data_IF_618672215431
#
_entry.id   IF_618672215431
#
_cell.length_a   1.000
_cell.length_b   1.000
_cell.length_c   1.000
_cell.angle_alpha   90.00
_cell.angle_beta   90.00
_cell.angle_gamma   90.00
#
_symmetry.space_group_name_H-M   'P 1'
#
loop_
_entity.id
_entity.type
_entity.pdbx_description
1 polymer ?
#
# COMPACT_ATOMS: atom_id res chain seq x y z
N UNK A 1 32.16 16.87 -19.35
CA UNK A 1 31.54 18.36 -18.68
C UNK A 1 31.34 18.61 -17.35
N UNK A 2 31.88 19.57 -17.08
CA UNK A 2 32.40 20.02 -15.62
C UNK A 2 30.73 20.53 -14.77
N UNK A 3 30.75 19.71 -13.85
CA UNK A 3 29.55 20.08 -13.13
C UNK A 3 30.34 21.11 -12.05
N UNK A 4 30.76 22.08 -12.30
CA UNK A 4 31.28 22.90 -11.53
C UNK A 4 30.88 24.80 -12.11
N UNK A 5 29.54 24.29 -12.65
CA UNK A 5 28.73 25.74 -13.11
C UNK A 5 27.79 25.86 -12.58
N UNK A 6 27.88 25.69 -10.89
CA UNK A 6 27.01 26.21 -10.07
C UNK A 6 27.66 25.77 -8.77
N UNK A 7 28.81 27.20 -8.94
CA UNK A 7 28.94 27.54 -7.63
C UNK A 7 29.07 29.16 -6.85
N UNK A 8 28.01 29.39 -7.22
CA UNK A 8 27.34 30.97 -6.92
C UNK A 8 26.38 30.72 -5.20
N UNK A 9 26.36 30.97 -4.64
CA UNK A 9 25.03 30.73 -3.79
C UNK A 9 23.66 31.73 -4.45
N UNK A 10 23.98 32.26 -4.68
CA UNK A 10 23.16 33.55 -5.66
C UNK A 10 22.28 32.70 -6.78
N UNK A 11 23.08 31.39 -7.95
CA UNK A 11 22.86 30.90 -8.57
C UNK A 11 21.72 29.54 -7.86
N UNK A 12 22.41 29.23 -7.31
CA UNK A 12 21.13 27.62 -6.12
C UNK A 12 19.94 28.77 -5.31
N UNK A 13 20.10 29.68 -5.07
CA UNK A 13 19.06 30.57 -4.46
C UNK A 13 17.80 30.79 -5.73
N UNK A 14 18.43 31.37 -6.29
CA UNK A 14 17.64 31.65 -7.79
C UNK A 14 16.60 29.64 -8.29
N UNK A 15 17.98 29.08 -8.64
CA UNK A 15 17.52 27.63 -9.01
C UNK A 15 16.12 26.80 -7.49
N UNK A 16 16.46 27.27 -6.36
CA UNK A 16 16.02 26.67 -5.25
C UNK A 16 14.29 27.62 -5.68
N UNK A 17 14.45 29.08 -5.98
CA UNK A 17 13.21 29.96 -5.98
C UNK A 17 12.67 29.49 -7.06
N UNK A 18 13.01 28.76 -8.57
CA UNK A 18 12.29 28.78 -9.29
C UNK A 18 11.90 27.19 -9.52
N UNK A 19 12.11 26.28 -9.16
CA UNK A 19 11.92 24.87 -8.30
C UNK A 19 10.30 25.21 -7.60
N UNK A 20 10.71 26.18 -5.99
CA UNK A 20 9.71 25.99 -5.39
C UNK A 20 8.06 26.59 -6.20
N UNK A 21 8.96 27.58 -7.16
CA UNK A 21 7.50 28.35 -7.92
C UNK A 21 7.05 27.26 -9.21
N UNK A 22 7.34 26.55 -9.62
CA UNK A 22 6.74 25.59 -10.07
C UNK A 22 6.42 24.33 -9.69
N UNK A 23 7.15 23.83 -7.98
CA UNK A 23 6.26 22.81 -7.00
C UNK A 23 4.62 22.69 -6.71
N UNK A 24 3.71 22.01 -6.90
CA UNK A 24 2.69 22.02 -6.87
C UNK A 24 2.65 22.57 -4.70
N UNK A 25 1.64 23.45 -4.69
CA UNK A 25 2.03 24.15 -3.72
C UNK A 25 1.15 23.40 -2.29
N UNK A 26 0.41 22.29 -2.60
CA UNK A 26 0.06 21.71 -1.53
C UNK A 26 -0.69 20.53 -2.92
N UNK A 27 -0.20 19.20 -2.08
CA UNK A 27 -0.76 17.64 -2.21
C UNK A 27 -1.71 17.45 -1.79
N UNK A 28 -2.66 16.51 -2.31
CA UNK A 28 -3.60 16.12 -1.53
C UNK A 28 -2.65 14.43 -0.98
N UNK A 29 -3.18 14.03 0.38
CA UNK A 29 -2.82 12.92 0.29
C UNK A 29 -2.62 11.52 -0.43
N UNK A 30 -3.65 11.63 -1.16
CA UNK A 30 -3.58 10.63 -2.52
C UNK A 30 -2.78 11.11 -3.73
N UNK A 31 -2.72 12.09 -3.83
CA UNK A 31 -1.33 12.52 -4.85
C UNK A 31 0.09 12.24 -4.56
N UNK A 32 0.53 12.35 -3.23
CA UNK A 32 1.38 11.99 -2.66
C UNK A 32 1.71 10.49 -2.54
N UNK A 33 0.40 10.02 -2.26
CA UNK A 33 0.74 8.44 -2.79
C UNK A 33 0.95 8.01 -4.17
N UNK A 34 0.24 8.93 -5.09
CA UNK A 34 0.02 8.42 -6.40
C UNK A 34 1.78 8.62 -6.92
N UNK A 35 2.01 9.92 -6.40
CA UNK A 35 4.06 10.27 -7.04
C UNK A 35 4.12 9.06 -6.86
N UNK A 36 4.28 8.97 -5.10
CA UNK A 36 5.87 8.28 -4.58
C UNK A 36 5.78 6.22 -4.89
N UNK A 37 4.69 6.14 -4.65
CA UNK A 37 4.47 4.80 -4.29
C UNK A 37 4.00 3.79 -5.69
N UNK A 38 2.83 4.68 -6.38
CA UNK A 38 2.11 4.03 -7.06
C UNK A 38 2.54 3.60 -8.30
N UNK A 39 4.26 4.11 -8.78
CA UNK A 39 4.57 3.29 -9.89
C UNK A 39 5.11 1.76 -9.45
N UNK A 40 5.22 1.59 -8.70
CA UNK A 40 5.20 0.00 -7.95
C UNK A 40 4.44 -0.52 -7.21
N UNK A 41 3.04 -0.18 -6.52
CA UNK A 41 2.17 -0.39 -5.74
C UNK A 41 1.03 0.14 -6.10
N UNK A 42 -0.16 -1.04 -6.24
CA UNK A 42 -1.46 -0.88 -6.81
C UNK A 42 -2.05 -0.94 -5.31
N UNK A 43 -3.62 -0.16 -5.13
CA UNK A 43 -4.73 -0.15 -4.18
C UNK A 43 -5.74 -0.48 -5.00
N UNK A 44 -6.35 -1.62 -4.57
CA UNK A 44 -7.36 -2.06 -5.22
C UNK A 44 -8.18 -1.45 -4.74
N UNK A 45 -8.39 -1.29 -3.27
CA UNK A 45 -9.79 -0.78 -2.79
C UNK A 45 -10.13 0.50 -3.00
N UNK A 46 -8.92 1.65 -3.75
CA UNK A 46 -9.54 2.29 -4.40
C UNK A 46 -9.12 2.76 -5.77
N UNK A 47 -9.37 1.20 -6.48
CA UNK A 47 -9.09 0.96 -8.03
C UNK A 47 -8.12 2.06 -8.38
N UNK A 48 -6.64 1.87 -7.88
CA UNK A 48 -5.66 2.48 -8.33
C UNK A 48 -4.76 1.54 -8.56
N UNK A 49 -4.30 1.09 -10.57
CA UNK A 49 -3.16 0.59 -10.50
C UNK A 49 -1.93 0.70 -10.74
N UNK A 50 -1.15 0.10 -10.62
CA UNK A 50 0.36 0.25 -10.24
C UNK A 50 0.94 0.69 -11.64
N UNK A 51 1.90 1.45 -11.53
CA UNK A 51 2.19 2.55 -13.01
C UNK A 51 2.33 3.80 -13.11
N UNK A 52 3.60 4.61 -13.99
CA UNK A 52 3.16 6.03 -13.69
C UNK A 52 1.82 6.28 -14.82
N UNK A 53 1.11 7.43 -14.75
CA UNK A 53 0.38 8.49 -15.56
C UNK A 53 -0.11 7.74 -16.62
N UNK A 54 -0.60 6.81 -16.63
CA UNK A 54 -1.60 6.37 -18.00
C UNK A 54 -0.73 5.34 -18.74
N UNK A 55 0.28 4.77 -18.11
CA UNK A 55 1.09 3.91 -18.30
C UNK A 55 0.95 2.74 -17.43
N UNK A 56 0.63 1.35 -17.82
CA UNK A 56 -0.21 0.76 -16.54
C UNK A 56 1.36 -0.36 -17.37
N UNK A 57 2.09 -0.81 -15.95
CA UNK A 57 3.52 -1.79 -15.78
C UNK A 57 2.69 -3.23 -15.77
N UNK A 58 3.23 -4.03 -16.86
CA UNK A 58 3.14 -5.23 -16.55
C UNK A 58 3.21 -5.76 -15.94
N UNK A 59 3.21 -6.77 -14.65
CA UNK A 59 3.35 -7.53 -13.63
C UNK A 59 4.36 -7.95 -13.90
N UNK A 60 4.56 -8.86 -15.17
CA UNK A 60 6.16 -9.25 -15.72
C UNK A 60 7.29 -8.59 -15.72
N UNK A 61 7.01 -7.59 -16.47
CA UNK A 61 8.14 -6.23 -16.24
C UNK A 61 8.84 -5.91 -14.92
N UNK A 62 7.73 -5.66 -13.93
CA UNK A 62 7.95 -4.98 -12.68
C UNK A 62 8.54 -6.54 -12.15
N UNK A 63 8.06 -7.60 -12.09
CA UNK A 63 8.95 -8.91 -11.58
C UNK A 63 9.94 -9.00 -12.03
N UNK A 64 10.15 -9.07 -13.57
CA UNK A 64 11.62 -9.36 -13.82
C UNK A 64 12.88 -8.29 -13.46
N UNK A 65 12.51 -6.87 -13.45
CA UNK A 65 12.73 -6.15 -13.01
C UNK A 65 13.62 -5.74 -11.68
N UNK A 66 12.37 -6.25 -10.68
CA UNK A 66 12.63 -6.43 -8.91
C UNK A 66 12.68 -7.35 -8.44
N UNK A 67 12.76 -8.67 -9.15
CA UNK A 67 13.07 -10.01 -8.62
C UNK A 67 12.00 -10.22 -8.09
N UNK A 68 11.02 -9.50 -7.96
CA UNK A 68 9.37 -9.64 -6.94
C UNK A 68 8.52 -8.66 -7.38
N UNK A 69 6.94 -9.30 -7.14
CA UNK A 69 6.19 -7.99 -7.57
C UNK A 69 5.71 -7.36 -6.08
N UNK A 70 5.80 -6.22 -6.63
CA UNK A 70 5.58 -5.65 -5.06
C UNK A 70 4.38 -5.50 -4.38
N UNK A 71 3.57 -6.25 -3.23
CA UNK A 71 2.33 -6.55 -3.28
C UNK A 71 1.53 -4.67 -3.17
N UNK A 72 -0.01 -5.27 -2.86
CA UNK A 72 -0.91 -4.08 -3.04
C UNK A 72 -1.16 -3.84 -1.87
N UNK A 73 -1.47 -2.62 -1.70
CA UNK A 73 -1.35 -2.06 -0.19
C UNK A 73 -2.80 -1.21 0.07
N UNK A 74 -3.54 -1.89 -0.42
CA UNK A 74 -5.04 -1.67 0.19
C UNK A 74 -5.70 -2.19 1.43
N UNK A 75 -4.77 -3.51 2.37
CA UNK A 75 -4.57 -4.08 3.65
C UNK A 75 -3.38 -4.02 4.23
N UNK A 76 -2.63 -3.25 4.10
CA UNK A 76 -0.91 -3.34 4.88
C UNK A 76 -1.12 -2.88 5.71
N UNK A 77 -1.69 -1.59 6.07
CA UNK A 77 -1.84 -0.28 6.87
C UNK A 77 -2.46 -1.31 8.54
N UNK A 78 -3.73 -2.43 7.57
CA UNK A 78 -4.49 -2.68 9.03
C UNK A 78 -3.73 -4.03 9.71
N UNK A 79 -2.63 -4.78 8.43
CA UNK A 79 -2.04 -5.64 9.04
C UNK A 79 -0.79 -5.40 9.76
N UNK A 80 0.04 -4.69 9.50
CA UNK A 80 1.31 -3.67 10.25
C UNK A 80 1.16 -2.70 10.73
N UNK A 81 -0.03 -1.75 10.85
CA UNK A 81 0.33 -0.67 11.37
C UNK A 81 0.90 -0.10 10.86
N UNK A 82 0.75 1.72 11.70
CA UNK A 82 0.99 3.08 10.70
C UNK A 82 2.62 3.20 11.06
N UNK A 83 3.09 2.86 12.23
CA UNK A 83 4.62 2.98 12.96
C UNK A 83 5.88 1.90 12.52
N UNK A 84 5.00 0.74 11.96
CA UNK A 84 5.65 0.19 10.62
C UNK A 84 6.10 0.06 9.78
N UNK A 85 5.15 1.16 9.03
CA UNK A 85 4.60 1.66 7.85
C UNK A 85 5.49 2.82 7.44
N UNK A 86 6.01 3.32 8.39
CA UNK A 86 6.54 4.97 8.81
C UNK A 86 7.77 4.66 8.65
N UNK A 87 8.65 3.35 9.31
CA UNK A 87 9.48 2.55 9.71
C UNK A 87 10.22 2.18 8.49
N UNK A 88 9.24 1.50 8.16
CA UNK A 88 9.80 0.63 6.10
C UNK A 88 9.88 1.47 5.57
N UNK A 89 8.96 2.49 5.25
CA UNK A 89 9.34 3.64 4.37
C UNK A 89 10.40 4.43 4.12
N UNK A 90 11.19 4.82 5.56
CA UNK A 90 12.00 5.08 5.42
C UNK A 90 13.66 4.52 5.31
N UNK A 91 12.81 3.33 5.81
CA UNK A 91 14.68 2.44 5.49
C UNK A 91 14.00 1.03 5.57
N UNK A 92 13.41 0.43 4.32
CA UNK A 92 13.49 -0.83 3.71
C UNK A 92 13.76 -1.91 3.81
N UNK A 93 15.15 -1.86 3.65
CA UNK A 93 16.21 -2.65 3.43
C UNK A 93 16.47 -3.36 5.16
N UNK A 94 16.60 -1.82 5.96
CA UNK A 94 16.85 -2.41 7.15
C UNK A 94 15.80 -3.19 8.27
N UNK A 95 14.53 -3.35 7.40
CA UNK A 95 13.52 -3.70 8.72
C UNK A 95 13.16 -5.35 7.70
N UNK A 96 13.45 -5.32 6.28
CA UNK A 96 13.48 -6.19 5.98
C UNK A 96 15.04 -6.42 4.51
N UNK A 97 15.40 -7.52 5.19
CA UNK A 97 17.03 -7.86 4.42
C UNK A 97 16.66 -8.63 3.12
N UNK A 98 17.04 -7.41 1.75
CA UNK A 98 16.94 -8.49 0.84
C UNK A 98 15.60 -7.89 0.02
N UNK A 99 15.33 -6.93 0.50
CA UNK A 99 13.92 -6.66 0.12
C UNK A 99 14.45 -5.45 -1.38
N UNK A 100 13.88 -5.56 -2.16
CA UNK A 100 14.28 -4.52 -3.51
C UNK A 100 12.90 -3.09 -3.84
N UNK A 101 12.69 -3.24 -2.44
CA UNK A 101 11.80 -1.97 -2.61
C UNK A 101 13.02 -1.08 -1.93
N UNK A 102 13.32 0.35 -2.60
CA UNK A 102 14.32 1.30 -2.21
C UNK A 102 13.83 2.71 -1.25
N UNK A 103 14.38 2.77 -0.67
CA UNK A 103 14.05 4.04 0.30
C UNK A 103 13.54 5.37 -0.78
N UNK A 104 12.51 5.33 -0.33
CA UNK A 104 11.80 6.74 -1.52
C UNK A 104 12.16 8.23 -1.28
N UNK A 105 12.67 8.56 0.04
CA UNK A 105 13.40 9.61 0.61
C UNK A 105 12.24 10.21 0.80
N UNK A 106 10.59 10.60 1.14
CA UNK A 106 10.20 11.35 1.78
C UNK A 106 10.15 12.29 2.81
N UNK A 107 9.70 13.22 2.76
CA UNK A 107 9.94 14.29 3.85
C UNK A 107 8.98 13.92 5.22
N UNK A 108 8.77 13.88 6.45
CA UNK A 108 8.04 13.31 7.36
C UNK A 108 6.58 13.85 6.79
N UNK A 109 6.21 15.01 6.63
CA UNK A 109 5.03 15.56 6.19
C UNK A 109 4.78 14.63 5.30
N UNK A 110 5.17 14.26 3.98
CA UNK A 110 4.79 13.75 2.87
C UNK A 110 4.59 11.93 3.50
N UNK A 111 5.36 11.59 4.17
CA UNK A 111 5.37 10.54 4.79
C UNK A 111 4.14 10.16 5.65
N UNK A 112 3.91 11.23 6.89
CA UNK A 112 2.55 11.52 7.32
C UNK A 112 1.34 11.25 6.54
N UNK A 113 1.13 11.93 4.87
CA UNK A 113 0.24 12.06 4.40
C UNK A 113 0.05 10.81 3.07
N UNK A 114 1.07 10.00 3.25
CA UNK A 114 1.17 8.27 2.52
C UNK A 114 0.41 7.56 4.02
N UNK A 115 0.86 7.59 4.66
CA UNK A 115 0.21 6.81 5.95
C UNK A 115 -1.19 6.82 6.02
N UNK A 116 -1.84 8.07 6.48
CA UNK A 116 -3.13 8.71 6.65
C UNK A 116 -3.91 8.24 5.03
N UNK A 117 -3.61 8.47 3.80
CA UNK A 117 -4.05 8.17 2.99
C UNK A 117 -4.34 6.46 2.41
N UNK A 118 -3.45 5.48 3.21
CA UNK A 118 -3.65 4.13 3.27
C UNK A 118 -4.68 3.81 4.52
N UNK A 119 -4.27 4.56 5.49
CA UNK A 119 -5.65 4.26 6.78
C UNK A 119 -6.61 4.68 5.97
N UNK A 120 -7.37 5.73 5.38
CA UNK A 120 -8.85 5.87 4.72
C UNK A 120 -9.06 5.31 3.79
N UNK A 121 -8.27 4.13 2.89
CA UNK A 121 -8.03 3.12 1.72
C UNK A 121 -8.65 2.08 2.92
N UNK A 122 -7.70 2.00 3.60
CA UNK A 122 -8.04 0.44 4.52
C UNK A 122 -9.33 0.64 4.90
N UNK A 123 -9.51 1.65 5.59
CA UNK A 123 -11.27 1.80 6.60
C UNK A 123 -12.18 1.51 5.94
N UNK A 124 -12.02 1.93 4.54
CA UNK A 124 -13.10 1.71 3.45
C UNK A 124 -13.71 0.76 3.06
N UNK A 125 -13.56 -0.53 3.93
CA UNK A 125 -14.35 -1.89 3.36
C UNK A 125 -13.90 -1.97 5.05
N UNK A 126 -14.30 -1.28 6.66
CA UNK A 126 -14.41 -1.95 7.47
C UNK A 126 -15.99 -2.19 7.78
N UNK A 127 -16.57 -1.49 6.86
CA UNK A 127 -18.22 -1.82 7.41
C UNK A 127 -18.35 -3.40 6.64
N UNK A 128 -17.83 -3.71 5.91
CA UNK A 128 -18.32 -5.20 4.66
C UNK A 128 -17.44 -5.93 5.69
N UNK A 129 -16.45 -5.59 6.23
CA UNK A 129 -15.72 -6.99 6.65
C UNK A 129 -16.68 -7.05 8.14
N UNK A 130 -16.95 -5.94 9.07
CA UNK A 130 -17.64 -6.44 10.30
C UNK A 130 -18.89 -7.23 10.14
N UNK A 131 -19.58 -6.73 8.98
CA UNK A 131 -20.86 -7.32 8.54
C UNK A 131 -20.44 -9.17 8.14
N UNK A 132 -19.67 -9.27 7.68
CA UNK A 132 -18.92 -10.97 7.14
C UNK A 132 -18.99 -11.78 8.10
N UNK A 133 -18.28 -11.35 9.30
CA UNK A 133 -17.79 -12.16 10.55
C UNK A 133 -19.37 -12.97 11.06
N UNK A 134 -20.32 -12.16 11.34
CA UNK A 134 -21.56 -12.63 12.30
C UNK A 134 -22.22 -13.70 10.90
N UNK A 135 -22.00 -12.68 9.64
CA UNK A 135 -22.72 -13.68 8.83
C UNK A 135 -22.17 -15.39 8.50
N UNK A 136 -20.53 -14.94 8.95
CA UNK A 136 -19.91 -16.52 8.62
C UNK A 136 -20.00 -17.79 10.16
N UNK A 137 -20.38 -17.01 11.56
CA UNK A 137 -20.59 -17.58 12.14
C UNK A 137 -21.70 -18.49 12.26
N UNK A 138 -22.67 -17.64 11.79
CA UNK A 138 -24.32 -18.52 11.50
C UNK A 138 -23.80 -19.38 10.35
N UNK A 139 -23.45 -19.39 9.61
CA UNK A 139 -23.02 -20.26 8.67
C UNK A 139 -22.66 -21.70 9.15
N UNK A 140 -21.67 -21.31 10.10
CA UNK A 140 -20.61 -22.27 10.67
C UNK A 140 -21.38 -23.15 11.71
N UNK A 141 -22.72 -22.43 12.37
CA UNK A 141 -23.48 -23.04 13.06
C UNK A 141 -24.44 -23.97 12.36
N UNK A 142 -25.06 -23.33 11.36
CA UNK A 142 -25.80 -23.98 10.28
C UNK A 142 -25.12 -25.24 9.83
N UNK A 143 -23.76 -25.30 9.45
CA UNK A 143 -23.42 -26.87 8.79
C UNK A 143 -22.68 -27.86 9.81
N UNK A 144 -22.80 -27.07 11.08
CA UNK A 144 -22.49 -27.79 12.21
C UNK A 144 -23.61 -28.84 12.63
N UNK A 145 -24.72 -28.32 12.76
CA UNK A 145 -25.81 -28.61 13.34
C UNK A 145 -26.73 -29.69 11.83
N UNK A 146 -26.27 -29.55 10.63
CA UNK A 146 -25.90 -30.47 9.48
C UNK A 146 -25.49 -31.58 9.59
N UNK A 147 -23.95 -31.65 10.09
CA UNK A 147 -22.82 -32.23 10.29
C UNK A 147 -22.97 -33.25 11.47
N UNK A 148 -24.36 -32.95 12.73
CA UNK A 148 -24.32 -33.71 13.70
C UNK A 148 -26.04 -34.57 13.19
N UNK A 149 -26.24 -34.21 12.81
CA UNK A 149 -27.65 -34.54 12.03
C UNK A 149 -27.23 -35.68 11.26
N UNK A 150 -26.36 -35.19 10.04
CA UNK A 150 -25.70 -36.68 9.35
C UNK A 150 -25.55 -37.41 9.88
N UNK A 151 -24.48 -37.59 10.83
CA UNK A 151 -23.89 -38.27 11.68
C UNK A 151 -24.75 -38.78 12.57
N UNK A 152 -25.35 -38.47 12.64
CA UNK A 152 -26.72 -39.22 13.69
C UNK A 152 -27.50 -39.85 13.07
N UNK A 153 -27.91 -39.33 12.03
CA UNK A 153 -28.69 -40.48 11.30
C UNK A 153 -27.97 -41.97 10.35
N UNK A 154 -26.41 -41.31 10.56
CA UNK A 154 -25.59 -43.02 10.09
C UNK A 154 -25.27 -43.66 11.11
N UNK A 155 -25.67 -43.16 12.31
CA UNK A 155 -25.38 -44.12 13.61
C UNK A 155 -26.58 -44.92 13.51
N UNK A 156 -27.46 -44.13 13.14
CA UNK A 156 -29.08 -44.98 13.45
C UNK A 156 -28.90 -46.26 12.61
N UNK A 157 -28.20 -46.25 11.16
CA UNK A 157 -28.43 -46.91 9.73
C UNK A 157 -27.67 -48.46 10.97
N UNK A 158 -27.03 -48.27 11.26
CA UNK A 158 -25.64 -49.06 11.37
C UNK A 158 -25.78 -50.00 13.05
N UNK A 159 -26.65 -49.17 13.68
CA UNK A 159 -27.01 -50.14 14.88
C UNK A 159 -28.64 -50.78 15.11
#
# INVERSE_FOLDING_TARGET
PSYELMNTPQEIADMVAYLQSIAPKEMTNKEVFADACQRCHGIKYADMQKGTMGAFSPDADITKYMGKLPPDLSQYIISRGPDYLGKFINDPQKLLEGTAMPRVGLNQESQEQVIKYLEEVGASKKAEREELGPKFLIYLVIFAIFAFLWNASKWRDVH
#
